data_IF_097783487565
#
_entry.id   IF_097783487565
#
_cell.length_a   1.000
_cell.length_b   1.000
_cell.length_c   1.000
_cell.angle_alpha   90.00
_cell.angle_beta   90.00
_cell.angle_gamma   90.00
#
_symmetry.space_group_name_H-M   'P 1'
#
loop_
_entity.id
_entity.type
_entity.pdbx_description
1 polymer ?
#
# COMPACT_ATOMS: atom_id res chain seq x y z
N UNK A 1 19.26 -9.20 27.78
CA UNK A 1 18.50 -7.55 27.91
C UNK A 1 17.17 -8.43 27.16
N UNK A 2 15.77 -8.15 28.33
CA UNK A 2 14.28 -7.99 27.87
C UNK A 2 14.42 -7.55 26.87
N UNK A 3 13.18 -7.27 25.51
CA UNK A 3 12.94 -6.55 24.50
C UNK A 3 12.60 -5.09 25.83
N UNK A 4 12.48 -3.29 25.36
CA UNK A 4 12.20 -2.85 25.46
C UNK A 4 10.96 -2.41 25.43
N UNK A 5 9.90 -2.16 26.74
CA UNK A 5 8.71 -2.41 27.01
C UNK A 5 8.11 -1.20 26.28
N UNK A 6 6.59 -0.95 25.46
CA UNK A 6 6.33 -0.15 24.88
C UNK A 6 5.42 0.41 26.17
N UNK A 7 5.08 1.89 25.91
CA UNK A 7 3.97 2.33 26.75
C UNK A 7 2.27 1.99 26.36
N UNK A 8 2.23 1.88 25.33
CA UNK A 8 0.98 1.04 25.31
C UNK A 8 0.58 -0.55 25.91
N UNK A 9 2.13 -1.39 25.91
CA UNK A 9 2.42 -2.66 26.53
C UNK A 9 2.33 -2.31 27.96
N UNK A 10 2.72 -1.22 28.76
CA UNK A 10 2.89 -0.79 30.10
C UNK A 10 1.49 -0.77 30.79
N UNK A 11 0.76 0.16 29.99
CA UNK A 11 -0.65 0.60 30.06
C UNK A 11 -1.81 -1.03 30.13
N UNK A 12 -1.25 -1.29 29.13
CA UNK A 12 -2.24 -2.76 29.25
C UNK A 12 -1.81 -3.67 30.34
N UNK A 13 -0.39 -3.98 30.73
CA UNK A 13 -0.54 -4.51 31.57
C UNK A 13 -0.73 -3.97 33.46
N UNK A 14 -0.67 -2.35 33.18
CA UNK A 14 -1.01 -1.86 34.48
C UNK A 14 -2.82 -2.23 34.51
N UNK A 15 -3.33 -2.18 33.70
CA UNK A 15 -4.83 -2.11 33.23
C UNK A 15 -5.37 -3.41 33.97
N UNK A 16 -4.37 -4.51 33.69
CA UNK A 16 -4.07 -6.15 34.21
C UNK A 16 -4.22 -6.26 35.52
N UNK A 17 -3.13 -5.46 36.15
CA UNK A 17 -3.09 -5.44 37.70
C UNK A 17 -3.59 -4.82 38.45
N UNK A 18 -4.80 -4.09 37.87
CA UNK A 18 -5.80 -3.06 38.97
C UNK A 18 -7.18 -4.29 38.95
N UNK A 19 -7.12 -5.77 38.44
CA UNK A 19 -8.35 -6.70 38.48
C UNK A 19 -7.90 -7.40 39.86
N UNK A 20 -6.53 -7.66 40.14
CA UNK A 20 -6.30 -8.68 41.58
C UNK A 20 -6.32 -7.78 42.97
N UNK A 21 -7.28 -7.41 43.25
CA UNK A 21 -7.31 -7.78 45.04
C UNK A 21 -8.69 -7.79 45.04
N UNK A 22 -8.56 -9.08 45.67
CA UNK A 22 -9.85 -9.97 45.99
C UNK A 22 -9.27 -11.40 46.34
N UNK A 23 -9.45 -11.35 47.54
CA UNK A 23 -9.07 -12.87 48.37
C UNK A 23 -10.56 -13.85 48.28
N UNK A 24 -10.49 -15.07 48.10
CA UNK A 24 -11.55 -15.71 48.43
C UNK A 24 -11.45 -16.82 47.45
N UNK A 25 -11.34 -18.64 47.22
CA UNK A 25 -10.81 -19.41 48.64
C UNK A 25 -11.76 -20.82 47.78
N UNK A 26 -10.68 -21.93 48.37
CA UNK A 26 -11.20 -23.38 48.03
C UNK A 26 -12.43 -23.65 47.13
N UNK A 27 -11.89 -24.93 46.04
CA UNK A 27 -11.48 -25.80 45.86
C UNK A 27 -11.63 -26.68 44.55
N UNK A 28 -11.22 -28.07 44.50
CA UNK A 28 -11.00 -28.07 42.82
C UNK A 28 -12.03 -28.79 42.59
N UNK A 29 -11.66 -29.98 41.18
CA UNK A 29 -12.69 -29.47 39.78
C UNK A 29 -13.28 -31.17 39.60
N UNK A 30 -13.93 -30.81 38.51
CA UNK A 30 -14.68 -32.67 37.66
C UNK A 30 -15.02 -32.03 36.55
N UNK A 31 -14.66 -33.11 35.40
CA UNK A 31 -14.28 -33.49 34.18
C UNK A 31 -15.80 -33.80 33.55
N UNK A 32 -16.21 -33.22 32.33
CA UNK A 32 -17.01 -33.66 31.04
C UNK A 32 -17.66 -33.47 30.47
N UNK A 33 -17.27 -33.31 28.85
CA UNK A 33 -17.92 -33.52 27.94
C UNK A 33 -19.02 -32.53 27.26
N UNK A 34 -18.78 -32.62 25.90
CA UNK A 34 -19.62 -32.79 24.86
C UNK A 34 -20.72 -31.47 24.16
N UNK A 35 -19.85 -31.02 23.29
CA UNK A 35 -20.65 -30.52 21.72
C UNK A 35 -22.49 -30.18 21.71
N UNK A 36 -22.76 -29.06 21.67
CA UNK A 36 -23.65 -29.04 21.03
C UNK A 36 -23.57 -27.36 20.35
N UNK A 37 -24.47 -27.51 18.69
CA UNK A 37 -24.44 -25.98 18.06
C UNK A 37 -25.65 -25.60 18.42
N UNK A 38 -25.26 -24.17 18.01
CA UNK A 38 -26.86 -23.22 17.53
C UNK A 38 -25.87 -22.10 17.41
N UNK A 39 -26.49 -21.65 16.19
CA UNK A 39 -26.53 -20.39 15.96
C UNK A 39 -27.46 -19.25 16.39
N UNK A 40 -26.15 -17.84 16.45
CA UNK A 40 -27.47 -16.74 17.08
C UNK A 40 -27.08 -15.51 16.05
N UNK A 41 -28.31 -15.10 15.46
CA UNK A 41 -27.97 -13.62 14.27
C UNK A 41 -27.23 -12.25 15.51
N UNK A 42 -26.90 -11.65 14.74
CA UNK A 42 -26.66 -10.11 15.32
C UNK A 42 -27.38 -9.22 15.23
N UNK A 43 -28.10 -8.48 16.48
CA UNK A 43 -28.87 -8.23 16.85
C UNK A 43 -28.26 -6.33 16.32
N UNK A 44 -28.84 -5.91 14.92
CA UNK A 44 -28.63 -4.50 14.42
C UNK A 44 -29.03 -3.85 15.37
N UNK A 45 -28.56 -2.75 16.14
CA UNK A 45 -29.08 -1.52 17.01
C UNK A 45 -28.90 -0.24 15.95
N UNK A 46 -29.99 0.31 15.77
CA UNK A 46 -30.12 1.41 14.54
C UNK A 46 -29.92 2.79 15.24
N UNK A 47 -29.03 3.52 14.58
CA UNK A 47 -29.02 4.92 15.14
C UNK A 47 -28.93 5.74 13.86
N UNK A 48 -29.42 6.50 14.10
CA UNK A 48 -30.54 8.08 12.81
C UNK A 48 -29.17 8.69 12.87
N UNK A 49 -28.64 9.26 11.53
CA UNK A 49 -28.28 10.37 11.72
C UNK A 49 -29.62 11.46 10.70
N UNK A 50 -29.76 13.07 11.75
CA UNK A 50 -30.18 14.29 11.04
C UNK A 50 -29.13 14.66 10.82
N UNK A 51 -29.01 14.89 9.36
CA UNK A 51 -27.80 15.80 8.99
C UNK A 51 -28.26 16.43 7.43
N UNK A 52 -28.67 17.82 7.32
CA UNK A 52 -28.61 18.21 5.69
C UNK A 52 -27.31 18.82 5.39
N UNK A 53 -27.48 18.00 4.24
CA UNK A 53 -25.68 18.37 3.11
C UNK A 53 -26.31 19.01 2.13
N UNK A 54 -26.12 20.56 2.14
CA UNK A 54 -26.24 21.53 1.35
C UNK A 54 -25.64 20.95 0.09
N UNK A 55 -26.39 20.54 -1.06
CA UNK A 55 -25.43 20.46 -2.68
C UNK A 55 -24.22 21.71 -2.95
N UNK A 56 -23.20 21.52 -3.52
CA UNK A 56 -22.35 22.61 -4.30
C UNK A 56 -22.96 23.19 -5.55
N UNK A 57 -22.98 24.40 -5.82
CA UNK A 57 -23.61 25.28 -7.13
C UNK A 57 -22.13 24.90 -8.07
N UNK A 58 -22.63 24.53 -9.01
CA UNK A 58 -21.96 24.42 -10.13
C UNK A 58 -21.90 25.33 -10.80
N UNK A 59 -20.94 25.81 -11.91
CA UNK A 59 -20.21 27.24 -12.14
C UNK A 59 -20.41 26.55 -13.52
N UNK A 60 -20.93 27.07 -14.41
CA UNK A 60 -20.98 26.56 -16.11
C UNK A 60 -19.45 27.18 -16.30
N UNK A 61 -18.72 26.66 -17.03
CA UNK A 61 -17.52 27.33 -17.75
C UNK A 61 -17.98 26.49 -19.53
N UNK A 62 -18.29 28.24 -20.45
CA UNK A 62 -18.19 27.99 -21.50
C UNK A 62 -16.76 28.04 -21.95
N UNK A 63 -16.45 27.09 -23.10
CA UNK A 63 -15.10 27.62 -23.81
C UNK A 63 -15.47 28.03 -25.40
N UNK A 64 -14.96 29.39 -25.41
CA UNK A 64 -14.77 30.14 -26.24
C UNK A 64 -14.13 29.56 -27.90
N UNK A 65 -14.86 29.42 -29.07
CA UNK A 65 -14.25 29.18 -30.08
C UNK A 65 -14.58 29.86 -31.35
N UNK A 66 -14.00 30.72 -31.55
CA UNK A 66 -14.11 32.07 -33.29
C UNK A 66 -13.09 30.61 -33.94
N UNK A 67 -13.85 30.40 -34.91
CA UNK A 67 -13.15 30.60 -36.79
C UNK A 67 -14.04 30.04 -37.96
N UNK A 68 -14.36 31.14 -38.66
CA UNK A 68 -14.69 31.65 -40.05
C UNK A 68 -15.60 30.42 -40.73
N UNK A 69 -16.21 31.42 -41.54
CA UNK A 69 -16.99 31.41 -43.01
C UNK A 69 -16.26 30.11 -43.92
N UNK A 70 -17.06 29.55 -44.75
CA UNK A 70 -18.11 29.92 -45.72
C UNK A 70 -18.42 28.55 -46.84
N UNK A 71 -19.45 29.09 -47.74
CA UNK A 71 -19.72 28.57 -48.63
C UNK A 71 -20.33 27.13 -48.82
N UNK A 72 -21.25 26.38 -48.68
CA UNK A 72 -21.73 25.79 -50.43
C UNK A 72 -22.84 25.40 -49.79
N UNK A 73 -23.99 25.58 -51.39
CA UNK A 73 -25.16 24.52 -51.20
C UNK A 73 -25.20 24.69 -52.93
N UNK A 74 -26.15 23.82 -53.91
CA UNK A 74 -26.73 22.34 -53.42
C UNK A 74 -26.53 21.60 -54.33
N UNK A 75 -27.51 20.15 -54.07
CA UNK A 75 -27.57 19.10 -55.31
C UNK A 75 -26.96 17.87 -54.83
N UNK A 76 -27.29 16.74 -54.66
CA UNK A 76 -28.24 15.99 -55.25
C UNK A 76 -28.52 14.94 -54.81
N UNK A 77 -30.10 14.33 -54.60
CA UNK A 77 -30.66 13.08 -54.74
C UNK A 77 -29.97 11.33 -54.19
N UNK A 78 -30.51 11.08 -53.40
CA UNK A 78 -30.64 9.69 -53.46
C UNK A 78 -31.86 8.96 -52.48
N UNK A 79 -33.49 9.01 -51.89
CA UNK A 79 -33.98 8.27 -51.83
C UNK A 79 -35.30 7.79 -52.09
N UNK A 80 -35.00 6.44 -52.99
CA UNK A 80 -35.95 6.12 -53.59
C UNK A 80 -36.26 4.76 -52.23
N UNK A 81 -37.50 3.97 -51.77
CA UNK A 81 -38.90 3.99 -52.57
C UNK A 81 -39.15 2.70 -51.58
N UNK A 82 -40.47 3.14 -50.68
CA UNK A 82 -41.62 2.01 -50.59
C UNK A 82 -43.10 2.35 -49.93
N UNK A 83 -43.85 1.96 -50.22
CA UNK A 83 -45.24 3.11 -50.86
C UNK A 83 -46.33 3.23 -50.04
N UNK A 84 -47.32 4.35 -50.93
CA UNK A 84 -48.19 4.69 -50.24
C UNK A 84 -49.27 4.06 -50.85
N UNK A 85 -50.40 2.96 -50.00
CA UNK A 85 -51.57 3.30 -50.32
C UNK A 85 -52.74 4.45 -50.36
N UNK A 86 -52.89 5.08 -51.74
CA UNK A 86 -53.97 6.04 -51.61
C UNK A 86 -55.40 5.36 -51.45
N UNK A 87 -56.46 6.02 -50.19
CA UNK A 87 -57.39 6.04 -50.06
C UNK A 87 -58.20 6.63 -49.29
N UNK A 88 -58.53 8.37 -49.56
CA UNK A 88 -59.57 8.69 -48.91
C UNK A 88 -60.68 8.27 -48.40
N UNK A 89 -60.83 8.02 -47.32
CA UNK A 89 -62.38 8.71 -47.17
C UNK A 89 -62.36 9.74 -46.69
N UNK A 90 -62.72 10.78 -47.51
CA UNK A 90 -64.06 12.03 -46.82
C UNK A 90 -64.66 11.48 -45.39
N UNK A 91 -64.41 11.78 -44.64
CA UNK A 91 -64.84 12.13 -43.41
C UNK A 91 -64.77 13.11 -42.12
N UNK A 92 -65.57 14.12 -41.85
CA UNK A 92 -64.82 15.46 -41.04
C UNK A 92 -64.34 14.93 -40.00
N UNK A 93 -63.01 14.53 -39.71
CA UNK A 93 -62.67 14.30 -38.14
C UNK A 93 -63.32 15.26 -37.01
N UNK A 94 -63.88 14.93 -36.04
CA UNK A 94 -63.78 15.43 -35.28
C UNK A 94 -62.91 15.97 -34.55
N UNK A 95 -63.45 17.54 -34.24
CA UNK A 95 -62.23 18.44 -33.47
C UNK A 95 -62.02 17.23 -32.65
N UNK A 96 -60.51 17.50 -32.30
CA UNK A 96 -60.13 16.35 -31.33
C UNK A 96 -60.94 16.74 -29.87
N UNK A 97 -61.71 15.57 -28.90
CA UNK A 97 -62.45 16.19 -27.72
C UNK A 97 -61.33 16.27 -26.90
N UNK A 98 -61.79 17.59 -26.04
CA UNK A 98 -61.08 17.93 -24.79
C UNK A 98 -60.37 16.65 -23.82
N UNK A 99 -61.31 15.44 -23.94
CA UNK A 99 -60.39 14.24 -23.60
C UNK A 99 -59.22 13.77 -24.20
N UNK A 100 -59.24 13.43 -25.04
CA UNK A 100 -58.41 13.04 -26.46
C UNK A 100 -57.10 13.90 -26.42
N UNK A 101 -57.28 15.63 -26.15
CA UNK A 101 -56.29 16.35 -26.04
C UNK A 101 -55.29 15.81 -24.60
N UNK A 102 -55.83 15.54 -23.78
CA UNK A 102 -55.49 15.79 -22.65
C UNK A 102 -54.85 13.88 -22.81
N UNK A 103 -55.76 12.77 -23.39
CA UNK A 103 -55.02 11.78 -23.56
C UNK A 103 -53.46 11.98 -24.07
N UNK A 104 -53.74 13.07 -25.66
CA UNK A 104 -52.09 13.24 -26.08
C UNK A 104 -51.32 13.60 -25.33
N UNK A 105 -51.68 14.77 -24.57
CA UNK A 105 -50.49 15.68 -23.55
C UNK A 105 -50.18 14.10 -22.40
N UNK A 106 -51.21 13.30 -21.83
CA UNK A 106 -50.66 12.55 -20.94
C UNK A 106 -49.74 11.50 -21.78
N UNK A 107 -50.07 10.82 -22.81
CA UNK A 107 -48.49 9.99 -23.20
C UNK A 107 -47.50 11.22 -23.60
N UNK A 108 -47.58 12.61 -23.81
CA UNK A 108 -46.41 12.96 -24.44
C UNK A 108 -45.82 13.54 -23.30
N UNK A 109 -46.34 13.59 -22.06
CA UNK A 109 -45.39 14.00 -20.42
C UNK A 109 -45.17 12.29 -20.21
N UNK A 110 -45.65 10.86 -20.33
CA UNK A 110 -45.00 9.92 -20.26
C UNK A 110 -43.75 9.56 -21.24
N UNK A 111 -44.09 9.88 -22.69
CA UNK A 111 -42.37 9.87 -23.21
C UNK A 111 -41.77 10.84 -22.66
N UNK A 112 -41.73 12.08 -21.96
CA UNK A 112 -40.36 12.95 -22.05
C UNK A 112 -40.43 12.28 -20.31
N UNK A 113 -40.98 11.95 -19.46
CA UNK A 113 -40.37 11.43 -18.35
C UNK A 113 -40.07 9.85 -18.61
N UNK A 114 -40.34 9.14 -19.63
CA UNK A 114 -39.31 8.08 -19.94
C UNK A 114 -37.92 8.37 -20.12
N UNK A 115 -37.70 9.54 -21.31
CA UNK A 115 -36.43 9.89 -21.70
C UNK A 115 -36.11 10.62 -20.76
N UNK A 116 -36.33 11.32 -19.71
CA UNK A 116 -35.50 11.57 -18.89
C UNK A 116 -34.99 10.68 -17.90
N UNK A 117 -35.54 10.23 -17.59
CA UNK A 117 -35.64 8.67 -17.01
C UNK A 117 -34.05 7.85 -17.23
N UNK A 118 -34.40 7.74 -18.93
CA UNK A 118 -33.30 7.00 -19.51
C UNK A 118 -32.10 7.59 -19.47
N UNK A 119 -32.15 8.88 -19.82
CA UNK A 119 -30.84 9.95 -19.38
C UNK A 119 -30.37 9.78 -18.30
N UNK A 120 -30.97 9.74 -17.60
CA UNK A 120 -30.40 9.49 -16.23
C UNK A 120 -29.40 8.56 -15.24
N UNK A 121 -30.51 7.20 -16.35
CA UNK A 121 -30.06 6.30 -15.64
C UNK A 121 -28.58 6.30 -16.41
N UNK A 122 -28.16 6.84 -17.80
CA UNK A 122 -27.29 6.42 -18.64
C UNK A 122 -26.03 7.36 -18.08
N UNK A 123 -26.18 8.44 -17.74
CA UNK A 123 -25.20 9.07 -16.51
C UNK A 123 -25.01 8.38 -15.51
N UNK A 124 -25.90 7.85 -14.58
CA UNK A 124 -25.71 7.42 -13.28
C UNK A 124 -24.49 5.97 -13.82
N UNK A 125 -25.00 5.56 -15.08
CA UNK A 125 -23.91 4.14 -15.32
C UNK A 125 -22.65 4.49 -15.91
N UNK A 126 -23.10 5.31 -16.81
CA UNK A 126 -21.45 6.46 -16.68
C UNK A 126 -20.40 6.77 -15.61
N UNK A 127 -21.19 7.16 -15.04
CA UNK A 127 -20.66 7.88 -13.23
C UNK A 127 -20.20 6.05 -12.58
N UNK A 128 -20.82 5.13 -12.94
CA UNK A 128 -20.70 4.02 -12.28
C UNK A 128 -19.76 3.25 -13.03
N UNK A 129 -19.29 3.50 -14.20
CA UNK A 129 -18.29 2.93 -14.85
C UNK A 129 -17.21 3.80 -15.00
N UNK A 130 -17.05 4.91 -15.00
CA UNK A 130 -15.88 5.58 -14.87
C UNK A 130 -15.24 5.55 -13.10
N UNK A 131 -16.19 5.12 -12.41
CA UNK A 131 -15.98 5.02 -10.80
C UNK A 131 -15.14 3.55 -10.72
N UNK A 132 -15.97 2.56 -11.60
CA UNK A 132 -15.35 0.80 -11.82
C UNK A 132 -14.15 1.33 -11.69
N UNK A 133 -13.69 1.75 -13.15
CA UNK A 133 -12.35 2.31 -13.42
C UNK A 133 -11.46 2.78 -13.27
N UNK A 134 -12.00 3.50 -12.39
CA UNK A 134 -10.85 4.15 -11.10
C UNK A 134 -10.57 3.55 -10.01
N UNK A 135 -11.56 2.61 -9.58
CA UNK A 135 -11.36 1.66 -8.78
C UNK A 135 -10.26 0.28 -9.19
N UNK A 136 -10.32 -0.19 -9.75
CA UNK A 136 -9.41 -0.80 -10.65
C UNK A 136 -8.06 -0.68 -10.92
N UNK A 137 -8.22 0.80 -11.25
CA UNK A 137 -6.57 0.93 -11.27
C UNK A 137 -6.07 1.64 -10.55
N UNK A 138 -6.76 1.72 -9.20
CA UNK A 138 -6.34 2.22 -8.13
C UNK A 138 -6.18 0.94 -7.04
N UNK A 139 -6.17 -0.59 -8.25
CA UNK A 139 -5.69 -1.78 -7.68
C UNK A 139 -4.36 -2.31 -8.22
N UNK A 140 -3.59 -2.31 -7.73
CA UNK A 140 -2.29 -2.88 -7.88
C UNK A 140 -2.39 -3.96 -8.82
N UNK A 141 -3.20 -4.61 -7.77
CA UNK A 141 -3.02 -6.36 -8.35
C UNK A 141 -4.08 -6.37 -9.30
N UNK A 142 -4.97 -5.79 -9.37
CA UNK A 142 -6.00 -5.84 -10.64
C UNK A 142 -5.05 -5.31 -11.96
N UNK A 143 -4.26 -4.33 -11.88
CA UNK A 143 -3.47 -3.96 -13.22
C UNK A 143 -2.27 -4.74 -13.48
N UNK A 144 -1.85 -5.99 -12.42
CA UNK A 144 -1.08 -6.74 -12.88
C UNK A 144 -1.33 -7.95 -13.43
N UNK A 145 -3.17 -8.35 -12.81
CA UNK A 145 -3.21 -9.26 -13.58
C UNK A 145 -4.27 -9.03 -15.06
N UNK A 146 -4.30 -7.48 -15.23
CA UNK A 146 -5.00 -7.22 -16.70
C UNK A 146 -3.56 -7.41 -17.59
N UNK A 147 -2.53 -7.45 -17.07
CA UNK A 147 -0.81 -7.47 -18.20
C UNK A 147 -0.71 -8.53 -18.22
N UNK A 148 -1.01 -9.75 -17.29
CA UNK A 148 -0.71 -11.08 -17.05
C UNK A 148 -1.64 -11.57 -18.30
N UNK A 149 -2.73 -11.01 -18.34
CA UNK A 149 -4.57 -11.64 -19.10
C UNK A 149 -3.72 -11.62 -20.90
N UNK A 150 -3.12 -9.92 -20.85
CA UNK A 150 -3.11 -9.37 -21.93
C UNK A 150 -1.73 -10.15 -22.79
N UNK A 151 -0.72 -10.81 -21.53
CA UNK A 151 0.34 -11.39 -22.17
C UNK A 151 0.29 -12.31 -22.45
N UNK A 152 -1.47 -13.55 -22.17
CA UNK A 152 -1.17 -14.79 -22.24
C UNK A 152 -1.91 -15.05 -23.72
N UNK A 153 -3.13 -13.62 -23.82
CA UNK A 153 -3.65 -14.16 -24.83
C UNK A 153 -2.32 -13.54 -26.04
N UNK A 154 -1.73 -12.48 -25.91
CA UNK A 154 -0.83 -12.28 -27.12
C UNK A 154 0.12 -13.62 -26.86
N UNK A 155 0.57 -14.42 -26.39
CA UNK A 155 0.78 -16.02 -26.66
C UNK A 155 0.16 -16.97 -26.83
N UNK A 156 -0.90 -16.91 -27.16
CA UNK A 156 -1.83 -17.71 -27.68
C UNK A 156 -1.91 -17.25 -29.26
N UNK A 157 -2.19 -15.80 -29.72
CA UNK A 157 -2.40 -15.31 -30.52
C UNK A 157 -1.05 -15.83 -31.60
N UNK A 158 0.17 -15.38 -30.98
CA UNK A 158 1.68 -15.89 -31.33
C UNK A 158 1.58 -17.55 -31.65
N UNK A 159 1.42 -17.74 -31.00
CA UNK A 159 1.32 -19.63 -31.11
C UNK A 159 0.14 -19.73 -32.21
N UNK A 160 -1.25 -19.06 -32.15
CA UNK A 160 -2.15 -19.79 -33.46
C UNK A 160 -1.20 -19.06 -34.91
N UNK A 161 -0.37 -17.75 -35.16
CA UNK A 161 0.05 -17.23 -36.30
C UNK A 161 1.13 -17.96 -36.86
N UNK A 162 1.71 -19.36 -35.76
CA UNK A 162 2.61 -19.93 -35.73
C UNK A 162 4.35 -19.22 -36.10
N UNK A 163 4.20 -18.24 -34.98
CA UNK A 163 5.23 -17.48 -34.78
C UNK A 163 6.03 -17.79 -33.50
N UNK A 164 7.35 -17.72 -33.47
CA UNK A 164 8.22 -18.06 -32.27
C UNK A 164 8.04 -16.89 -30.90
N UNK A 165 7.38 -17.46 -29.78
CA UNK A 165 6.75 -16.63 -28.61
C UNK A 165 8.40 -16.49 -28.14
N UNK A 166 9.22 -17.23 -27.95
CA UNK A 166 10.80 -16.72 -27.43
C UNK A 166 11.20 -15.44 -28.30
N UNK A 167 11.01 -15.68 -29.86
CA UNK A 167 11.50 -14.49 -30.35
C UNK A 167 10.91 -13.61 -30.39
N UNK A 168 9.83 -13.19 -30.35
CA UNK A 168 9.01 -11.87 -30.15
C UNK A 168 9.18 -11.39 -28.76
N UNK A 169 9.27 -12.30 -28.07
CA UNK A 169 9.20 -11.37 -25.97
C UNK A 169 11.17 -10.99 -26.46
N UNK A 170 12.21 -12.09 -27.12
CA UNK A 170 13.48 -10.91 -27.06
C UNK A 170 13.56 -9.51 -27.96
N UNK A 171 12.85 -9.96 -28.78
CA UNK A 171 12.50 -8.15 -29.40
C UNK A 171 11.93 -7.32 -28.68
N UNK A 172 11.26 -7.48 -27.70
CA UNK A 172 10.48 -6.52 -27.06
C UNK A 172 11.63 -5.82 -25.22
N UNK A 173 12.50 -6.65 -25.95
CA UNK A 173 13.38 -6.45 -24.59
C UNK A 173 14.16 -4.73 -25.42
N UNK A 174 13.93 -4.13 -23.96
CA UNK A 174 15.11 -2.31 -24.84
C UNK A 174 16.33 -3.07 -24.02
N UNK A 175 17.48 -2.28 -24.25
CA UNK A 175 18.50 -1.83 -24.18
C UNK A 175 18.41 -1.55 -22.35
N UNK A 176 17.71 -0.34 -22.36
CA UNK A 176 17.46 0.46 -21.00
C UNK A 176 17.11 -0.94 -19.43
N UNK A 177 16.20 -2.28 -20.50
CA UNK A 177 15.32 -2.82 -19.79
C UNK A 177 16.08 -4.05 -19.23
N UNK A 178 17.25 -4.41 -20.09
CA UNK A 178 18.99 -4.83 -19.52
C UNK A 178 19.65 -4.59 -18.35
N UNK A 179 20.01 -2.91 -18.93
CA UNK A 179 20.50 -2.23 -17.97
C UNK A 179 20.29 -1.74 -16.78
N UNK A 180 18.59 -2.05 -16.38
CA UNK A 180 17.84 -1.61 -15.08
C UNK A 180 17.91 -3.41 -14.72
N UNK A 181 17.75 -4.43 -15.29
CA UNK A 181 17.72 -5.94 -14.46
C UNK A 181 19.63 -5.80 -14.05
N UNK A 182 20.68 -5.70 -14.85
CA UNK A 182 22.17 -6.15 -14.78
C UNK A 182 22.06 -4.82 -13.52
N UNK A 183 21.47 -3.15 -13.58
CA UNK A 183 21.98 -3.09 -12.47
C UNK A 183 21.44 -2.98 -11.03
N UNK A 184 20.14 -4.47 -10.77
CA UNK A 184 19.40 -4.72 -10.02
C UNK A 184 20.12 -5.91 -9.51
N UNK A 185 20.60 -6.90 -10.39
CA UNK A 185 21.62 -7.85 -10.22
C UNK A 185 22.74 -7.72 -9.44
N UNK A 186 23.53 -6.50 -9.77
CA UNK A 186 24.77 -5.81 -9.54
C UNK A 186 24.28 -5.23 -7.71
N UNK A 187 23.37 -4.47 -8.09
CA UNK A 187 22.62 -4.12 -6.44
C UNK A 187 22.65 -4.99 -5.41
N UNK A 188 22.12 -6.18 -5.88
CA UNK A 188 21.81 -7.58 -5.10
C UNK A 188 23.08 -7.73 -4.81
N UNK A 189 24.45 -8.15 -5.08
CA UNK A 189 25.64 -8.35 -5.01
C UNK A 189 25.80 -7.89 -3.87
N UNK A 190 25.78 -5.98 -4.25
CA UNK A 190 26.36 -5.42 -3.34
C UNK A 190 25.84 -5.64 -2.08
N UNK A 191 24.25 -6.19 -2.06
CA UNK A 191 23.95 -6.28 -0.95
C UNK A 191 24.01 -7.54 -0.17
N UNK A 192 24.85 -8.92 -0.85
CA UNK A 192 25.02 -9.84 -0.31
C UNK A 192 26.06 -9.74 0.88
N UNK A 193 26.04 -10.59 1.89
CA UNK A 193 27.11 -10.64 3.08
C UNK A 193 28.64 -11.17 2.65
N UNK A 194 29.34 -10.21 2.47
CA UNK A 194 30.53 -10.63 1.65
C UNK A 194 31.60 -11.26 2.25
N UNK A 195 31.17 -11.11 3.73
CA UNK A 195 32.10 -12.09 4.95
C UNK A 195 32.11 -10.33 5.90
N UNK A 196 33.10 -11.65 7.09
CA UNK A 196 33.81 -10.74 7.71
C UNK A 196 34.80 -9.37 7.52
N UNK A 197 34.19 -8.28 7.51
CA UNK A 197 35.01 -7.05 6.76
C UNK A 197 35.11 -6.02 8.61
N UNK A 198 35.25 -4.83 7.78
CA UNK A 198 35.46 -4.28 8.90
C UNK A 198 34.58 -3.74 9.54
N UNK A 199 34.41 -3.33 11.16
CA UNK A 199 33.59 -3.10 11.96
C UNK A 199 32.34 -2.20 11.64
N UNK A 200 32.78 -1.05 10.85
CA UNK A 200 32.58 -0.33 10.05
C UNK A 200 31.71 -0.38 9.11
N UNK A 201 32.23 -1.30 8.09
CA UNK A 201 31.37 -2.04 7.05
C UNK A 201 29.56 -2.71 7.49
N UNK A 202 30.27 -3.76 8.15
CA UNK A 202 29.18 -3.85 8.74
C UNK A 202 28.24 -3.24 9.40
N UNK A 203 28.43 -2.26 10.33
CA UNK A 203 27.70 -0.57 10.60
C UNK A 203 27.21 -0.11 9.77
N UNK A 204 27.88 0.56 8.67
CA UNK A 204 26.93 0.71 7.51
C UNK A 204 26.26 0.02 7.11
N UNK A 205 26.13 -1.51 6.56
CA UNK A 205 25.30 -2.51 5.91
C UNK A 205 24.00 -2.10 6.86
N UNK A 206 23.80 -2.37 8.19
CA UNK A 206 23.33 -2.34 8.99
C UNK A 206 22.08 -0.92 9.04
N UNK A 207 22.93 -0.02 8.91
CA UNK A 207 22.52 1.75 8.71
C UNK A 207 21.54 1.69 7.79
N UNK A 208 22.03 1.34 6.58
CA UNK A 208 21.31 1.07 4.76
C UNK A 208 20.30 0.41 4.93
N UNK A 209 20.06 -0.78 5.76
CA UNK A 209 18.72 -1.91 5.80
C UNK A 209 17.99 -1.00 6.70
N UNK A 210 18.05 0.05 7.40
CA UNK A 210 17.50 0.16 8.51
C UNK A 210 16.83 1.18 7.44
N UNK A 211 17.61 2.23 7.00
CA UNK A 211 17.23 3.65 6.38
C UNK A 211 16.04 3.26 5.14
N UNK A 212 15.94 2.12 4.61
CA UNK A 212 15.07 1.14 3.59
C UNK A 212 13.61 0.31 4.77
N UNK A 213 13.90 -0.06 5.51
CA UNK A 213 12.69 -0.05 6.41
C UNK A 213 12.05 0.79 7.07
N UNK A 214 12.68 2.14 6.69
CA UNK A 214 11.99 3.22 7.69
C UNK A 214 10.64 3.39 6.58
N UNK A 215 9.65 4.13 6.78
CA UNK A 215 8.36 4.34 5.71
C UNK A 215 8.09 5.55 6.67
N UNK A 216 8.60 6.93 6.13
CA UNK A 216 8.18 8.18 6.14
C UNK A 216 7.27 8.45 6.26
N UNK A 217 6.66 9.42 7.44
CA UNK A 217 5.12 9.59 7.01
C UNK A 217 5.11 11.65 6.49
N UNK A 218 4.97 11.33 5.10
CA UNK A 218 5.28 12.28 4.14
C UNK A 218 3.76 13.61 4.61
N UNK A 219 2.77 12.93 5.12
CA UNK A 219 1.67 13.97 5.29
C UNK A 219 1.78 14.66 6.79
N UNK A 220 2.20 14.07 8.09
CA UNK A 220 2.32 13.95 9.24
C UNK A 220 3.93 15.46 9.01
N UNK A 221 4.86 15.24 8.01
CA UNK A 221 6.08 16.07 7.57
C UNK A 221 5.46 17.30 7.18
N UNK A 222 4.67 17.22 6.42
CA UNK A 222 4.09 18.60 5.65
C UNK A 222 3.52 19.48 6.82
N UNK A 223 2.53 18.43 7.11
CA UNK A 223 1.42 19.62 8.53
C UNK A 223 2.75 20.05 9.36
N UNK A 224 3.55 19.54 10.07
CA UNK A 224 4.55 19.99 10.90
C UNK A 224 5.31 21.54 9.92
N UNK A 225 5.63 21.03 8.77
CA UNK A 225 6.46 21.95 8.19
C UNK A 225 5.74 23.53 7.83
N UNK A 226 4.13 23.13 7.31
CA UNK A 226 3.01 24.04 6.88
C UNK A 226 3.28 24.67 8.26
N UNK A 227 2.75 24.40 9.49
CA UNK A 227 2.68 25.04 10.95
C UNK A 227 3.85 25.70 11.10
N UNK A 228 5.52 24.99 11.19
CA UNK A 228 6.49 25.85 11.33
C UNK A 228 6.52 27.11 10.76
N UNK A 229 6.12 27.05 9.51
CA UNK A 229 6.41 28.17 8.41
C UNK A 229 5.23 29.11 8.76
N UNK A 230 3.96 28.87 9.11
CA UNK A 230 2.84 29.86 9.80
C UNK A 230 3.47 30.21 11.09
N UNK A 231 3.74 30.01 11.81
CA UNK A 231 4.58 30.28 12.91
C UNK A 231 5.45 31.54 12.43
N UNK A 232 6.71 30.74 11.99
CA UNK A 232 6.96 32.02 11.16
C UNK A 232 6.77 33.05 10.46
N UNK A 233 5.83 32.94 9.64
CA UNK A 233 5.01 33.78 9.19
C UNK A 233 4.22 34.81 9.83
N UNK A 234 3.92 34.38 11.19
CA UNK A 234 2.74 35.22 12.36
C UNK A 234 3.24 35.93 13.13
N UNK A 235 4.87 35.56 12.87
CA UNK A 235 5.72 36.31 13.90
C UNK A 235 6.95 36.81 12.98
N UNK A 236 6.95 37.75 12.12
CA UNK A 236 8.03 38.50 11.30
C UNK A 236 8.99 39.01 12.42
N UNK A 237 8.96 39.88 13.21
CA UNK A 237 9.06 40.89 14.19
C UNK A 237 9.69 40.28 15.06
N UNK A 238 9.59 39.07 16.22
CA UNK A 238 10.66 38.59 16.83
C UNK A 238 11.99 38.15 16.34
N UNK A 239 12.17 37.93 15.18
CA UNK A 239 13.46 37.91 14.40
C UNK A 239 14.11 39.28 14.94
N UNK A 240 14.06 39.88 14.43
CA UNK A 240 14.42 41.86 14.63
C UNK A 240 15.17 42.01 15.69
N UNK A 241 14.25 41.25 16.80
CA UNK A 241 14.93 42.19 18.17
C UNK A 241 15.09 40.92 19.26
N UNK A 242 16.13 40.27 19.15
CA UNK A 242 17.31 39.17 19.90
C UNK A 242 18.61 40.05 19.48
N UNK A 243 18.86 41.09 19.41
CA UNK A 243 20.20 41.49 19.20
C UNK A 243 20.34 42.81 20.53
N UNK A 244 19.70 43.22 21.05
CA UNK A 244 19.26 43.87 22.28
C UNK A 244 18.77 43.62 23.45
N UNK A 245 18.89 43.11 24.23
CA UNK A 245 18.24 42.98 25.81
C UNK A 245 19.10 41.82 26.47
N UNK A 246 19.28 42.04 27.48
CA UNK A 246 19.56 40.76 28.89
C UNK A 246 18.10 41.18 29.23
N UNK A 247 17.29 40.16 29.60
CA UNK A 247 15.71 39.62 29.72
C UNK A 247 15.22 38.89 29.82
N UNK A 248 15.18 37.96 30.99
CA UNK A 248 14.20 36.48 31.79
C UNK A 248 12.85 36.66 30.95
N UNK A 249 12.74 35.53 30.51
CA UNK A 249 11.49 35.54 29.75
C UNK A 249 11.34 34.63 28.43
N UNK A 250 10.67 33.29 28.66
CA UNK A 250 10.09 32.15 28.60
C UNK A 250 9.06 32.55 27.50
N UNK A 251 9.61 32.43 25.96
CA UNK A 251 9.10 32.23 25.00
C UNK A 251 9.12 31.17 23.59
N UNK A 252 8.32 30.24 22.88
CA UNK A 252 8.66 29.34 22.62
C UNK A 252 8.20 29.15 20.82
N UNK A 253 9.12 28.29 20.62
CA UNK A 253 8.52 27.67 19.15
C UNK A 253 9.23 27.83 17.54
N UNK A 254 9.70 27.16 17.16
CA UNK A 254 10.35 27.67 15.14
C UNK A 254 9.71 26.69 14.07
N UNK A 255 10.98 27.58 13.21
CA UNK A 255 11.43 26.03 11.91
C UNK A 255 11.26 26.48 10.75
N UNK A 256 12.66 26.57 10.33
CA UNK A 256 13.20 26.75 8.70
C UNK A 256 13.15 28.05 8.39
N UNK A 257 14.50 28.88 8.72
CA UNK A 257 14.98 29.55 7.99
C UNK A 257 17.09 29.45 8.24
N UNK A 258 17.59 28.92 6.97
CA UNK A 258 18.71 28.75 6.54
C UNK A 258 20.05 29.59 7.61
N UNK A 259 20.94 28.54 8.45
CA UNK A 259 22.10 28.87 9.22
C UNK A 259 21.71 29.68 10.53
N UNK A 260 22.12 29.07 11.31
CA UNK A 260 22.45 29.11 12.61
C UNK A 260 21.56 29.40 14.10
N UNK A 261 20.49 29.09 14.11
CA UNK A 261 19.68 28.58 15.61
C UNK A 261 19.51 27.12 15.29
N UNK A 262 20.78 26.54 16.05
CA UNK A 262 20.56 25.35 16.85
C UNK A 262 19.22 25.12 17.58
N UNK A 263 18.13 24.70 17.77
CA UNK A 263 16.80 24.73 18.16
C UNK A 263 17.08 23.03 18.66
N UNK A 264 17.79 23.01 19.96
CA UNK A 264 18.20 21.44 20.02
C UNK A 264 17.69 21.46 21.39
N UNK A 265 17.16 20.43 22.12
CA UNK A 265 16.43 20.40 23.46
C UNK A 265 15.24 20.34 23.63
N UNK A 266 14.48 21.50 22.49
CA UNK A 266 12.86 21.75 22.94
C UNK A 266 12.11 20.76 21.87
N UNK A 267 12.05 19.67 21.14
CA UNK A 267 11.46 18.73 20.90
C UNK A 267 10.50 17.73 21.75
N UNK A 268 9.61 17.87 21.78
CA UNK A 268 9.16 17.00 22.28
C UNK A 268 8.15 15.50 21.30
N UNK A 269 8.92 14.87 21.11
CA UNK A 269 8.10 13.54 20.32
C UNK A 269 6.80 13.21 20.67
N UNK A 270 5.46 12.78 20.01
CA UNK A 270 4.66 12.53 20.60
C UNK A 270 5.23 10.75 20.89
N UNK A 271 4.32 10.48 21.77
CA UNK A 271 4.05 8.76 22.53
C UNK A 271 4.10 8.09 21.49
N UNK A 272 3.32 7.99 20.62
CA UNK A 272 3.28 7.26 18.97
C UNK A 272 4.48 7.27 18.76
N UNK A 273 5.29 8.23 18.25
CA UNK A 273 6.77 8.40 17.57
C UNK A 273 7.76 7.72 18.31
N UNK A 274 7.82 7.62 19.38
CA UNK A 274 8.34 7.00 20.87
C UNK A 274 8.27 5.72 20.65
N UNK A 275 6.86 5.25 20.58
CA UNK A 275 6.98 3.64 20.45
C UNK A 275 7.32 2.93 19.09
N UNK A 276 7.10 3.80 18.18
CA UNK A 276 7.81 3.46 16.86
C UNK A 276 9.27 3.01 16.76
N UNK A 277 9.71 3.92 17.76
CA UNK A 277 11.27 3.57 17.86
C UNK A 277 12.15 2.50 18.46
N UNK A 278 10.76 2.38 20.01
CA UNK A 278 11.28 1.28 20.61
C UNK A 278 10.57 0.04 20.20
N UNK A 279 10.00 -0.10 18.53
CA UNK A 279 9.28 -1.61 18.36
C UNK A 279 10.60 -1.41 17.52
N UNK A 280 11.26 -0.77 16.53
CA UNK A 280 12.24 -0.59 15.98
C UNK A 280 13.61 -1.29 16.25
N UNK A 281 13.36 -0.64 17.31
CA UNK A 281 15.07 -1.32 18.33
C UNK A 281 14.85 -2.76 18.78
N UNK A 282 13.60 -3.10 19.35
CA UNK A 282 12.83 -4.47 19.64
C UNK A 282 13.43 -5.25 18.38
N UNK A 283 13.18 -4.67 17.14
CA UNK A 283 13.23 -5.53 15.99
C UNK A 283 14.65 -5.94 15.68
N UNK A 284 15.41 -4.93 15.57
CA UNK A 284 17.09 -4.65 15.30
C UNK A 284 18.21 -5.92 16.28
N UNK A 285 17.37 -6.13 17.93
CA UNK A 285 17.85 -6.91 18.84
C UNK A 285 17.37 -7.84 18.37
N UNK A 286 16.24 -8.33 18.06
CA UNK A 286 15.71 -9.51 17.57
C UNK A 286 16.88 -10.19 16.28
N UNK A 287 17.34 -9.09 15.23
CA UNK A 287 18.01 -9.49 13.99
C UNK A 287 19.28 -9.89 14.63
N UNK A 288 19.81 -9.37 15.65
CA UNK A 288 21.44 -9.49 16.24
C UNK A 288 21.33 -10.84 16.77
N UNK A 289 20.04 -10.97 17.22
CA UNK A 289 19.94 -12.25 17.97
C UNK A 289 19.80 -13.57 17.35
N UNK A 290 19.68 -13.55 16.37
CA UNK A 290 19.12 -14.42 15.57
C UNK A 290 19.99 -14.62 14.11
N UNK A 291 21.12 -13.65 14.24
CA UNK A 291 22.46 -13.40 13.10
C UNK A 291 23.06 -14.57 13.46
N UNK A 292 23.61 -15.28 14.73
CA UNK A 292 24.32 -16.91 15.20
C UNK A 292 23.16 -17.71 15.26
N UNK A 293 22.85 -18.25 14.02
CA UNK A 293 22.05 -19.46 13.77
C UNK A 293 22.96 -20.93 14.21
N UNK A 294 21.96 -21.17 15.53
CA UNK A 294 22.67 -22.47 16.05
C UNK A 294 22.40 -23.66 14.52
N UNK A 295 23.45 -24.51 14.18
CA UNK A 295 23.61 -25.44 13.41
C UNK A 295 23.34 -27.11 14.32
N UNK A 296 22.43 -27.74 13.59
CA UNK A 296 22.07 -28.97 14.53
C UNK A 296 23.24 -30.24 14.17
N UNK A 297 23.36 -30.61 14.98
CA UNK A 297 24.33 -31.91 14.80
C UNK A 297 24.20 -33.05 14.34
N UNK A 298 24.65 -33.97 13.05
CA UNK A 298 23.80 -34.70 12.71
C UNK A 298 23.87 -35.86 13.60
N UNK A 299 23.04 -37.07 13.55
CA UNK A 299 22.97 -37.93 14.78
C UNK A 299 24.24 -38.96 14.66
N UNK A 300 24.04 -39.39 13.29
CA UNK A 300 25.04 -40.45 12.77
C UNK A 300 26.36 -40.20 12.40
N UNK A 301 26.90 -38.67 13.02
CA UNK A 301 28.22 -38.44 13.16
C UNK A 301 28.73 -38.88 13.91
N UNK A 302 30.12 -39.62 13.96
CA UNK A 302 31.43 -39.67 14.78
C UNK A 302 31.66 -38.88 15.67
N UNK A 303 30.79 -39.34 17.06
CA UNK A 303 31.18 -38.56 18.42
C UNK A 303 32.44 -38.39 18.40
N UNK A 304 33.50 -37.39 18.34
CA UNK A 304 34.72 -37.07 18.70
C UNK A 304 34.99 -36.17 19.52
N UNK A 305 33.88 -36.11 20.50
CA UNK A 305 33.92 -35.48 22.14
C UNK A 305 33.46 -35.94 23.31
N UNK A 306 34.06 -35.57 24.19
CA UNK A 306 33.12 -35.90 26.07
C UNK A 306 32.05 -35.15 26.03
N UNK A 307 32.78 -33.41 25.86
CA UNK A 307 31.66 -32.65 26.64
C UNK A 307 31.88 -31.58 25.64
N UNK A 308 30.76 -30.63 26.16
CA UNK A 308 30.30 -29.53 24.79
C UNK A 308 31.31 -28.59 24.44
N UNK A 309 32.39 -28.18 25.74
CA UNK A 309 33.60 -27.40 25.35
C UNK A 309 34.44 -27.59 24.51
N UNK A 310 34.60 -29.73 24.29
CA UNK A 310 35.44 -30.25 23.46
C UNK A 310 34.49 -30.17 22.26
N UNK A 311 33.68 -30.38 22.17
CA UNK A 311 32.68 -30.24 21.08
C UNK A 311 33.16 -28.90 19.75
N UNK A 312 32.95 -27.96 20.70
CA UNK A 312 33.23 -26.29 20.16
C UNK A 312 35.30 -26.20 20.03
N UNK A 313 35.47 -26.77 20.83
CA UNK A 313 36.90 -26.98 20.87
C UNK A 313 37.77 -27.70 19.05
N UNK A 314 37.16 -28.93 19.15
CA UNK A 314 37.02 -29.97 17.68
C UNK A 314 36.74 -28.88 16.93
N UNK A 315 35.24 -28.30 16.70
CA UNK A 315 34.69 -28.02 16.05
C UNK A 315 35.88 -26.59 15.31
N UNK A 316 36.41 -25.67 15.98
CA UNK A 316 37.43 -24.97 15.83
C UNK A 316 38.48 -25.22 14.98
N UNK A 317 38.94 -26.69 15.63
CA UNK A 317 40.04 -26.82 15.07
C UNK A 317 39.68 -27.34 13.07
N UNK A 318 38.60 -28.23 13.78
CA UNK A 318 38.47 -28.32 12.23
C UNK A 318 38.00 -27.46 10.77
N UNK A 319 38.00 -26.59 11.86
CA UNK A 319 37.42 -24.90 10.34
C UNK A 319 39.05 -24.72 9.87
N UNK A 320 39.91 -24.44 11.08
CA UNK A 320 41.50 -24.65 10.49
C UNK A 320 42.22 -25.35 10.25
N UNK A 321 42.21 -26.58 10.28
CA UNK A 321 43.20 -27.41 10.01
C UNK A 321 42.59 -29.06 9.03
N UNK A 322 40.94 -28.78 9.25
CA UNK A 322 40.56 -30.06 8.03
C UNK A 322 40.76 -29.52 6.52
N UNK A 323 41.20 -28.53 6.23
CA UNK A 323 42.16 -28.26 4.62
C UNK A 323 43.47 -29.11 4.72
N UNK A 324 43.97 -29.47 5.65
CA UNK A 324 45.58 -30.01 5.51
C UNK A 324 45.78 -31.06 6.01
N UNK A 325 44.55 -31.55 6.83
CA UNK A 325 44.48 -33.32 7.73
C UNK A 325 43.28 -34.00 7.29
N UNK A 326 42.80 -33.64 5.80
CA UNK A 326 42.12 -34.47 5.51
C UNK A 326 42.56 -35.95 4.64
N UNK A 327 43.96 -35.71 4.25
CA UNK A 327 44.64 -37.21 4.02
C UNK A 327 44.75 -38.10 4.81
N UNK A 328 45.25 -37.25 5.99
CA UNK A 328 45.28 -37.91 7.64
C UNK A 328 43.92 -39.01 7.55
N UNK A 329 42.83 -37.84 7.72
CA UNK A 329 41.62 -38.31 8.25
C UNK A 329 41.47 -39.58 7.54
N UNK A 330 41.29 -39.53 5.87
CA UNK A 330 41.19 -40.61 4.87
C UNK A 330 41.60 -41.84 5.18
N UNK A 331 42.99 -41.67 5.50
CA UNK A 331 43.92 -42.91 5.68
C UNK A 331 43.68 -43.29 7.24
N UNK A 332 43.05 -42.45 8.16
CA UNK A 332 42.63 -43.32 9.44
C UNK A 332 41.36 -44.11 8.88
N UNK A 333 40.35 -43.34 8.14
CA UNK A 333 39.31 -44.19 8.06
C UNK A 333 39.06 -45.82 6.77
N UNK A 334 40.71 -45.08 6.51
CA UNK A 334 40.80 -46.62 4.98
C UNK A 334 42.04 -47.64 5.96
N UNK A 335 41.90 -47.49 7.22
CA UNK A 335 43.04 -48.38 8.31
C UNK A 335 44.40 -48.14 8.13
N UNK A 336 44.78 -47.13 8.00
CA UNK A 336 46.29 -46.75 8.24
C UNK A 336 46.79 -47.42 7.71
N UNK A 337 47.12 -47.62 6.11
CA UNK A 337 47.68 -47.82 5.18
C UNK A 337 48.54 -46.93 4.77
N UNK A 338 49.65 -46.41 4.93
CA UNK A 338 50.85 -46.04 4.29
C UNK A 338 50.53 -46.15 2.67
#
# INVERSE_FOLDING_TARGET
>A
MPPRRTRAAKKAEDATEDVHTAPSGSTPPKDDAEVSSSSSAPITTAKKPKGKIRAPHHQSLLPEIEASAAQETPESSAVAESPSPEGDPSDAAPKPSMEDRKARLAALRAKMAASTKANRRDILSEQARTRAVGSELRNPGASRKLQKAEKILEERDLRESGEDVERHRNMQYSLEDSERWDAKLEENERRKDQGPGDFGDAAERAYQRQVRMMKPDVAGYRKKRDEAEAVKAANPATLALTIRGIGKGKTSQPHDAETDEIHYGTHNPSDDAIDRVVNHLNHEQQVIKNRSRRRNDDADAEVNYINDSNRHFNKKLKRFYDKQTQEIRENLERGTAL
#
